data_IF_739186824230
#
_entry.id   IF_739186824230
#
_cell.length_a   1.000
_cell.length_b   1.000
_cell.length_c   1.000
_cell.angle_alpha   90.00
_cell.angle_beta   90.00
_cell.angle_gamma   90.00
#
_symmetry.space_group_name_H-M   'P 1'
#
loop_
_entity.id
_entity.type
_entity.pdbx_description
1 polymer ?
#
# COMPACT_ATOMS: atom_id res chain seq x y z
N UNK A 1 58.34 76.94 -10.52
CA UNK A 1 57.37 77.95 -11.51
C UNK A 1 56.30 77.73 -12.06
N UNK A 2 55.10 78.10 -10.56
CA UNK A 2 53.93 79.08 -11.11
C UNK A 2 53.51 78.91 -12.37
N UNK A 3 52.20 78.62 -12.81
CA UNK A 3 50.49 79.59 -11.95
C UNK A 3 49.77 78.28 -12.36
N UNK A 4 48.70 77.98 -11.22
CA UNK A 4 47.06 77.89 -11.49
C UNK A 4 46.63 79.44 -11.78
N UNK A 5 45.73 79.97 -12.58
CA UNK A 5 44.37 78.73 -11.91
C UNK A 5 43.35 78.94 -13.22
N UNK A 6 42.13 78.03 -13.40
CA UNK A 6 40.89 78.99 -12.59
C UNK A 6 39.32 77.22 -13.27
N UNK A 7 38.81 77.42 -12.57
CA UNK A 7 37.70 76.48 -12.41
C UNK A 7 36.18 76.77 -13.19
N UNK A 8 36.07 75.88 -13.96
CA UNK A 8 33.96 76.14 -14.28
C UNK A 8 33.97 74.47 -14.65
N UNK A 9 33.52 73.92 -13.75
CA UNK A 9 32.21 73.42 -13.29
C UNK A 9 31.36 72.37 -14.45
N UNK A 10 30.48 71.52 -14.02
CA UNK A 10 29.50 71.25 -14.42
C UNK A 10 29.48 69.47 -13.73
N UNK A 11 28.46 69.35 -13.18
CA UNK A 11 27.77 67.69 -12.75
C UNK A 11 28.43 66.77 -12.52
N UNK A 12 28.55 66.25 -11.20
CA UNK A 12 28.30 64.83 -10.83
C UNK A 12 27.01 64.20 -11.01
N UNK A 13 27.06 63.10 -11.97
CA UNK A 13 26.58 62.19 -12.33
C UNK A 13 27.07 60.82 -12.45
N UNK A 14 27.58 59.86 -11.50
CA UNK A 14 26.68 58.81 -11.60
C UNK A 14 27.61 57.65 -10.40
N UNK A 15 26.09 58.01 -9.19
CA UNK A 15 26.35 57.20 -8.12
C UNK A 15 25.03 56.31 -7.95
N UNK A 16 24.73 55.40 -8.51
CA UNK A 16 23.35 54.99 -7.91
C UNK A 16 22.49 54.22 -9.42
N UNK A 17 23.57 52.75 -9.61
CA UNK A 17 22.56 52.08 -10.12
C UNK A 17 22.97 50.98 -9.27
N UNK A 18 22.44 50.55 -8.13
CA UNK A 18 21.87 49.68 -7.20
C UNK A 18 20.32 50.10 -7.13
N UNK A 19 19.58 50.00 -7.53
CA UNK A 19 17.90 49.49 -7.08
C UNK A 19 17.45 49.59 -8.61
N UNK A 20 17.03 48.27 -8.87
CA UNK A 20 15.95 47.63 -9.64
C UNK A 20 16.38 46.18 -10.55
N UNK A 21 17.17 45.26 -9.03
CA UNK A 21 16.63 43.77 -9.96
C UNK A 21 14.81 44.10 -9.48
N UNK A 22 14.75 43.17 -10.39
CA UNK A 22 12.89 43.38 -10.62
C UNK A 22 13.02 42.32 -9.13
N UNK A 23 11.99 42.38 -8.41
CA UNK A 23 12.05 41.88 -7.26
C UNK A 23 12.27 40.12 -7.30
N UNK A 24 13.00 39.28 -6.39
CA UNK A 24 13.10 37.71 -6.38
C UNK A 24 12.00 37.23 -6.63
N UNK A 25 11.48 36.26 -7.43
CA UNK A 25 10.75 35.48 -7.22
C UNK A 25 9.29 35.52 -5.89
N UNK A 26 7.99 36.26 -6.78
CA UNK A 26 7.07 35.81 -5.90
C UNK A 26 6.60 34.87 -6.62
N UNK A 27 6.81 33.78 -5.83
CA UNK A 27 6.53 32.34 -5.40
C UNK A 27 5.17 32.37 -5.48
N UNK A 28 4.49 31.98 -6.41
CA UNK A 28 2.88 32.02 -6.56
C UNK A 28 2.23 31.20 -5.51
N UNK A 29 1.69 31.96 -4.43
CA UNK A 29 1.02 31.49 -3.09
C UNK A 29 0.35 30.58 -4.12
N UNK A 30 0.26 29.04 -3.84
CA UNK A 30 -1.09 28.22 -4.77
C UNK A 30 -1.77 28.43 -3.85
N UNK A 31 -3.06 28.61 -4.40
CA UNK A 31 -4.31 29.04 -3.86
C UNK A 31 -4.51 27.52 -3.59
N UNK A 32 -4.91 27.54 -2.14
CA UNK A 32 -4.58 26.06 -1.29
C UNK A 32 -6.20 25.72 -1.95
N UNK A 33 -5.96 24.52 -2.42
CA UNK A 33 -6.89 23.98 -3.01
C UNK A 33 -7.89 22.93 -1.66
N UNK A 34 -9.52 23.94 -1.45
CA UNK A 34 -9.53 23.31 -0.42
C UNK A 34 -10.26 22.07 -0.35
N UNK A 35 -10.12 21.50 0.44
CA UNK A 35 -10.83 19.53 0.20
C UNK A 35 -12.25 19.96 0.28
N UNK A 36 -13.23 19.01 -0.85
CA UNK A 36 -14.29 18.94 -0.89
C UNK A 36 -15.17 18.10 -0.20
N UNK A 37 -14.47 17.55 0.56
CA UNK A 37 -14.97 16.72 1.90
C UNK A 37 -15.24 17.18 2.98
N UNK A 38 -14.20 17.76 4.04
CA UNK A 38 -14.10 17.86 4.82
C UNK A 38 -14.16 19.62 5.12
N UNK A 39 -13.66 20.37 4.02
CA UNK A 39 -14.10 21.57 3.86
C UNK A 39 -12.28 22.31 4.52
N UNK A 40 -11.84 21.45 5.00
CA UNK A 40 -10.82 21.92 6.07
C UNK A 40 -11.02 22.32 7.38
N UNK A 41 -12.44 21.73 7.56
CA UNK A 41 -12.80 21.63 8.98
C UNK A 41 -12.12 20.98 9.81
N UNK A 42 -11.92 21.52 10.92
CA UNK A 42 -10.25 21.37 12.62
C UNK A 42 -11.39 19.98 12.95
N UNK A 43 -12.71 20.38 13.40
CA UNK A 43 -13.24 19.56 14.53
C UNK A 43 -13.88 18.72 13.48
N UNK A 44 -14.45 18.41 12.28
CA UNK A 44 -14.61 17.76 11.30
C UNK A 44 -13.58 16.28 10.90
N UNK A 45 -12.40 17.12 10.86
CA UNK A 45 -10.94 16.32 10.65
C UNK A 45 -10.54 15.59 12.05
N UNK A 46 -10.78 16.21 12.86
CA UNK A 46 -9.95 15.48 14.66
C UNK A 46 -11.19 14.59 14.74
N UNK A 47 -12.46 14.33 14.49
CA UNK A 47 -13.16 13.69 14.96
C UNK A 47 -13.50 12.53 14.30
N UNK A 48 -12.77 12.44 13.25
CA UNK A 48 -12.50 11.21 12.14
C UNK A 48 -11.08 11.22 11.69
N UNK A 49 -10.31 11.74 12.75
CA UNK A 49 -9.27 10.99 12.57
C UNK A 49 -8.28 11.30 11.41
N UNK A 50 -8.59 12.69 10.91
CA UNK A 50 -7.93 12.93 9.61
C UNK A 50 -7.25 14.24 9.45
N UNK A 51 -5.87 13.75 8.62
CA UNK A 51 -5.45 15.65 8.71
C UNK A 51 -4.77 15.63 7.51
N UNK A 52 -4.76 16.90 7.13
CA UNK A 52 -3.97 16.97 5.55
C UNK A 52 -2.49 17.59 5.75
N UNK A 53 -2.03 16.95 7.19
CA UNK A 53 -0.80 17.67 7.35
C UNK A 53 -0.19 19.51 7.31
N UNK A 54 1.28 19.61 7.65
CA UNK A 54 2.55 18.28 7.39
C UNK A 54 2.40 17.42 8.47
N UNK A 55 3.03 16.36 7.92
CA UNK A 55 2.97 15.24 8.54
C UNK A 55 4.73 14.52 7.56
N UNK A 56 5.14 13.74 8.71
CA UNK A 56 6.57 13.34 8.05
C UNK A 56 5.92 12.04 6.75
N UNK A 57 7.01 11.53 6.08
CA UNK A 57 6.30 11.30 4.69
C UNK A 57 7.96 10.66 3.81
N UNK A 58 7.94 9.39 3.37
CA UNK A 58 9.25 9.25 2.48
C UNK A 58 10.49 9.34 3.64
N UNK A 59 11.27 10.29 3.18
CA UNK A 59 12.38 10.45 3.81
C UNK A 59 12.45 11.68 4.61
N UNK A 60 11.58 12.91 4.79
CA UNK A 60 11.51 13.77 5.04
C UNK A 60 9.67 14.06 5.25
N UNK A 61 9.04 15.09 4.80
CA UNK A 61 8.11 15.44 5.25
C UNK A 61 6.82 16.00 4.04
N UNK A 62 5.14 15.30 3.94
CA UNK A 62 4.49 16.00 3.10
C UNK A 62 4.66 17.40 2.68
N UNK A 63 4.71 18.41 3.38
CA UNK A 63 5.35 19.68 3.08
C UNK A 63 6.73 19.54 2.35
N UNK A 64 7.40 19.90 2.38
CA UNK A 64 8.88 19.07 1.71
C UNK A 64 8.58 18.86 0.39
N UNK A 65 7.94 17.54 0.12
CA UNK A 65 7.86 17.02 -1.21
C UNK A 65 7.19 18.01 -1.77
N UNK A 66 5.79 18.45 -1.34
CA UNK A 66 5.10 19.16 -2.04
C UNK A 66 5.75 20.95 -2.39
N UNK A 67 7.02 20.88 -1.62
CA UNK A 67 7.37 22.26 -2.04
C UNK A 67 8.66 21.93 -2.92
N UNK A 68 9.42 20.85 -2.70
CA UNK A 68 10.48 20.66 -3.76
C UNK A 68 10.49 20.54 -4.67
N UNK A 69 8.86 19.62 -4.87
CA UNK A 69 9.07 18.55 -6.46
C UNK A 69 7.74 19.42 -7.87
N UNK A 70 6.84 20.55 -6.85
CA UNK A 70 6.00 21.21 -8.17
C UNK A 70 5.02 20.64 -8.04
N UNK A 71 4.52 19.37 -7.82
CA UNK A 71 3.65 18.48 -8.00
C UNK A 71 2.09 18.91 -7.14
N UNK A 72 1.18 19.50 -7.91
CA UNK A 72 -0.57 18.94 -6.47
C UNK A 72 -1.08 17.51 -6.09
N UNK A 73 -0.67 17.15 -5.33
CA UNK A 73 -0.79 16.15 -4.28
C UNK A 73 -2.34 16.18 -3.63
N UNK A 74 -3.30 15.37 -3.26
CA UNK A 74 -3.47 15.12 -2.20
C UNK A 74 -3.25 14.64 -0.79
N UNK A 75 -2.99 15.75 0.05
CA UNK A 75 -1.96 14.82 1.33
C UNK A 75 -3.58 14.52 2.13
N UNK A 76 -3.28 13.17 2.60
CA UNK A 76 -4.12 12.82 3.81
C UNK A 76 -3.31 11.66 5.34
N UNK A 77 -3.30 12.11 5.86
CA UNK A 77 -3.31 11.00 7.18
C UNK A 77 -4.57 10.44 7.70
N UNK A 78 -4.44 9.39 8.22
CA UNK A 78 -5.15 8.68 9.09
C UNK A 78 -4.45 7.89 9.84
N UNK A 79 -5.48 7.21 10.58
CA UNK A 79 -4.98 6.49 11.79
C UNK A 79 -3.64 5.56 11.53
N UNK A 80 -4.21 4.70 10.91
CA UNK A 80 -2.40 3.90 10.72
C UNK A 80 -2.23 4.22 9.16
N UNK A 81 -2.33 5.05 8.43
CA UNK A 81 -1.91 5.15 6.91
C UNK A 81 -1.08 6.83 6.66
N UNK A 82 -0.68 7.27 6.20
CA UNK A 82 -0.15 8.77 4.86
C UNK A 82 -0.07 8.18 3.70
N UNK A 83 -0.62 9.44 3.25
CA UNK A 83 -1.18 9.16 1.86
C UNK A 83 -0.71 10.53 1.11
N UNK A 84 -0.08 10.42 -0.20
CA UNK A 84 0.41 11.36 -1.22
C UNK A 84 -0.19 10.96 -2.81
N UNK A 85 -1.40 11.54 -2.74
CA UNK A 85 -2.42 11.07 -3.98
C UNK A 85 -2.27 12.42 -5.30
N UNK A 86 -1.79 11.97 -6.13
CA UNK A 86 -2.49 12.66 -7.52
C UNK A 86 -3.32 11.56 -8.29
N UNK A 87 -4.63 12.19 -8.44
CA UNK A 87 -5.99 11.66 -8.60
C UNK A 87 -6.56 12.59 -9.82
N UNK A 88 -7.27 11.70 -10.54
CA UNK A 88 -8.14 12.91 -12.04
C UNK A 88 -9.58 12.54 -11.34
N UNK A 89 -10.34 13.38 -11.90
CA UNK A 89 -11.40 12.89 -11.41
C UNK A 89 -12.17 11.97 -11.66
N UNK A 90 -13.34 11.08 -11.47
CA UNK A 90 -13.46 9.77 -11.82
C UNK A 90 -15.04 9.80 -11.95
N UNK A 91 -15.36 9.10 -12.96
CA UNK A 91 -17.08 9.40 -13.77
C UNK A 91 -17.41 7.89 -13.03
N UNK A 92 -18.10 7.77 -12.78
CA UNK A 92 -18.65 5.80 -11.83
C UNK A 92 -19.24 5.77 -13.49
N UNK A 93 -18.99 4.41 -13.34
CA UNK A 93 -19.47 3.43 -14.62
C UNK A 93 -21.08 2.79 -13.93
N UNK A 94 -21.92 3.25 -14.54
CA UNK A 94 -23.73 2.85 -14.15
C UNK A 94 -24.02 1.50 -13.70
N UNK A 95 -22.95 0.56 -14.05
CA UNK A 95 -22.58 -0.74 -13.53
C UNK A 95 -22.22 -0.88 -12.34
N UNK A 96 -21.20 -0.22 -11.47
CA UNK A 96 -20.77 0.32 -10.02
C UNK A 96 -21.73 1.26 -9.49
N UNK A 97 -23.03 1.92 -10.05
CA UNK A 97 -23.02 3.71 -8.91
C UNK A 97 -23.59 2.77 -8.03
N UNK A 98 -24.45 1.36 -7.78
CA UNK A 98 -24.71 0.96 -6.19
C UNK A 98 -23.87 0.57 -5.73
N UNK A 99 -22.71 0.21 -5.49
CA UNK A 99 -21.39 0.45 -4.89
C UNK A 99 -20.90 1.30 -4.26
N UNK A 100 -20.61 2.28 -5.38
CA UNK A 100 -20.19 3.57 -4.89
C UNK A 100 -21.13 4.53 -4.28
N UNK A 101 -22.38 3.97 -4.26
CA UNK A 101 -23.25 5.11 -3.57
C UNK A 101 -23.24 4.58 -2.10
N UNK A 102 -23.18 2.94 -1.75
CA UNK A 102 -23.14 2.54 -0.56
C UNK A 102 -21.71 3.02 0.08
N UNK A 103 -20.37 3.22 -0.65
CA UNK A 103 -19.86 3.69 -0.03
C UNK A 103 -19.62 5.39 0.19
N UNK A 104 -20.12 5.75 -0.15
CA UNK A 104 -20.57 6.89 -0.50
C UNK A 104 -21.75 7.72 0.75
N UNK A 105 -22.97 6.78 0.78
CA UNK A 105 -23.38 6.67 2.27
C UNK A 105 -22.56 6.60 3.47
N UNK A 106 -21.98 5.88 3.46
CA UNK A 106 -20.96 5.44 4.81
C UNK A 106 -20.40 6.74 4.94
N UNK A 107 -19.61 7.00 4.07
CA UNK A 107 -18.68 8.51 4.11
C UNK A 107 -19.28 10.13 4.65
N UNK A 108 -20.79 9.54 4.24
CA UNK A 108 -21.95 10.79 4.28
C UNK A 108 -21.70 10.97 5.86
N UNK A 109 -22.05 9.50 6.67
CA UNK A 109 -22.12 9.59 8.39
C UNK A 109 -20.81 10.32 8.65
N UNK A 110 -19.64 10.07 8.02
CA UNK A 110 -18.60 11.25 8.80
C UNK A 110 -18.65 12.97 8.39
N UNK A 111 -19.28 12.99 7.04
CA UNK A 111 -18.95 13.81 6.41
C UNK A 111 -20.51 14.23 5.69
N UNK A 112 -20.78 15.11 6.42
CA UNK A 112 -22.64 15.34 5.99
C UNK A 112 -23.03 15.69 4.64
N UNK A 113 -21.96 16.67 4.55
CA UNK A 113 -21.59 17.55 2.97
C UNK A 113 -22.06 16.74 1.60
N UNK A 114 -21.34 15.44 1.93
CA UNK A 114 -21.24 14.66 0.94
C UNK A 114 -22.78 14.01 0.17
N UNK A 115 -22.74 14.35 -1.29
CA UNK A 115 -23.89 13.94 -1.77
C UNK A 115 -23.99 12.37 -2.73
N UNK A 116 -24.46 11.57 -1.81
CA UNK A 116 -24.54 10.22 -2.38
C UNK A 116 -24.26 9.44 -3.58
N UNK A 117 -25.49 10.37 -4.22
CA UNK A 117 -25.79 10.09 -5.82
C UNK A 117 -24.73 10.72 -6.76
N UNK A 118 -23.45 11.24 -6.31
CA UNK A 118 -22.97 11.91 -7.04
C UNK A 118 -22.04 11.02 -8.16
N UNK A 119 -21.98 11.18 -9.79
CA UNK A 119 -21.77 10.41 -10.96
C UNK A 119 -20.80 10.57 -10.85
N UNK A 120 -19.69 12.21 -10.31
CA UNK A 120 -17.75 12.43 -10.69
C UNK A 120 -17.40 12.28 -9.15
N UNK A 121 -16.23 11.27 -8.97
CA UNK A 121 -16.03 11.66 -8.07
C UNK A 121 -14.88 12.85 -7.82
N UNK A 122 -14.23 13.69 -7.73
CA UNK A 122 -13.43 14.91 -7.39
C UNK A 122 -12.15 14.33 -6.97
N UNK A 123 -11.32 14.34 -7.36
CA UNK A 123 -9.62 13.89 -6.46
C UNK A 123 -9.86 13.62 -4.64
N UNK A 124 -10.29 14.52 -4.42
CA UNK A 124 -10.62 14.44 -3.04
C UNK A 124 -11.32 13.50 -2.16
N UNK A 125 -12.66 13.68 -2.97
CA UNK A 125 -13.76 12.50 -2.34
C UNK A 125 -13.18 10.97 -2.96
N UNK A 126 -12.56 10.86 -3.66
CA UNK A 126 -11.73 9.79 -4.07
C UNK A 126 -10.86 9.44 -2.72
N UNK A 127 -9.77 10.66 -2.59
CA UNK A 127 -8.61 10.00 -1.88
C UNK A 127 -9.19 9.55 0.21
N UNK A 128 -10.73 10.94 -0.38
CA UNK A 128 -11.10 10.11 1.31
C UNK A 128 -11.49 8.60 1.24
N UNK A 129 -12.12 8.04 0.01
CA UNK A 129 -12.61 6.82 -0.03
C UNK A 129 -11.69 5.87 -0.05
N UNK A 130 -10.42 6.25 -0.72
CA UNK A 130 -9.59 4.92 -0.41
C UNK A 130 -8.18 4.96 0.65
N UNK A 131 -8.42 6.14 1.54
CA UNK A 131 -8.59 6.24 2.89
C UNK A 131 -9.29 4.98 3.81
N UNK A 132 -10.70 5.31 3.35
CA UNK A 132 -11.17 4.25 4.08
C UNK A 132 -11.39 3.32 3.76
N UNK A 133 -11.32 2.69 3.17
CA UNK A 133 -10.88 1.62 1.87
C UNK A 133 -9.83 0.83 2.71
N UNK A 134 -8.17 1.69 2.82
CA UNK A 134 -7.26 1.24 3.83
C UNK A 134 -7.02 0.98 4.75
N UNK A 135 -8.18 1.63 5.49
CA UNK A 135 -8.53 1.97 7.35
C UNK A 135 -9.76 0.14 7.30
N UNK A 136 -10.64 -0.06 6.40
CA UNK A 136 -11.15 -1.18 6.78
C UNK A 136 -10.28 -2.10 6.62
N UNK A 137 -9.21 -2.08 5.75
CA UNK A 137 -8.17 -3.39 4.83
C UNK A 137 -7.24 -3.77 6.28
N UNK A 138 -6.92 -2.73 7.37
CA UNK A 138 -6.49 -2.77 8.47
C UNK A 138 -7.18 -3.57 9.60
N UNK A 139 -8.64 -2.98 9.69
CA UNK A 139 -9.13 -3.46 10.61
C UNK A 139 -9.45 -5.12 10.19
N UNK A 140 -10.14 -5.16 8.84
CA UNK A 140 -9.64 -6.52 8.38
C UNK A 140 -8.65 -7.56 8.53
N UNK A 141 -7.60 -7.09 8.47
CA UNK A 141 -6.54 -7.89 8.85
C UNK A 141 -6.04 -8.02 10.32
N UNK A 142 -6.65 -7.09 11.11
CA UNK A 142 -6.61 -7.64 12.50
C UNK A 142 -7.90 -8.67 12.96
N UNK A 143 -8.73 -8.34 12.41
CA UNK A 143 -9.74 -9.46 12.36
C UNK A 143 -9.04 -11.06 11.76
N UNK A 144 -8.41 -10.88 10.88
CA UNK A 144 -7.96 -12.26 10.41
C UNK A 144 -7.05 -12.85 11.43
N UNK A 145 -6.17 -12.01 11.85
CA UNK A 145 -4.81 -12.31 12.93
C UNK A 145 -5.31 -13.01 13.85
N UNK A 146 -6.57 -12.56 14.05
CA UNK A 146 -7.47 -12.61 15.75
C UNK A 146 -6.52 -11.89 16.57
N UNK A 147 -6.69 -10.74 16.44
CA UNK A 147 -5.72 -9.54 17.70
C UNK A 147 -6.40 -8.00 17.34
N UNK A 148 -5.75 -7.37 18.11
CA UNK A 148 -6.63 -6.09 18.26
C UNK A 148 -5.18 -4.51 18.28
N UNK A 149 -5.62 -3.65 18.03
CA UNK A 149 -5.09 -2.54 18.10
C UNK A 149 -4.19 -2.27 19.85
N UNK A 150 -4.93 -2.96 20.87
CA UNK A 150 -4.22 -2.54 22.06
C UNK A 150 -3.69 -3.38 22.46
N UNK A 151 -3.20 -4.54 21.72
CA UNK A 151 -2.04 -5.13 21.84
C UNK A 151 -0.51 -4.83 21.58
N UNK A 152 -0.69 -3.68 20.59
CA UNK A 152 0.75 -2.91 19.68
C UNK A 152 0.66 -1.24 20.57
N UNK A 153 -0.10 -1.29 21.41
CA UNK A 153 -0.05 -0.14 22.36
C UNK A 153 0.53 -0.13 23.79
N UNK A 154 0.83 -1.92 24.29
CA UNK A 154 0.84 -2.35 25.36
C UNK A 154 2.72 -2.15 25.15
N UNK A 155 3.67 -1.26 25.37
CA UNK A 155 4.71 -1.43 25.46
C UNK A 155 5.77 -2.30 25.98
N UNK A 156 5.19 -3.35 27.03
CA UNK A 156 5.52 -4.43 27.99
C UNK A 156 5.87 -5.59 26.43
N UNK A 157 4.42 -5.72 25.98
CA UNK A 157 3.96 -6.14 25.21
C UNK A 157 5.07 -6.64 24.03
N UNK A 158 5.17 -5.28 23.37
CA UNK A 158 6.06 -4.80 22.06
C UNK A 158 7.48 -5.58 22.42
N UNK A 159 8.18 -6.10 22.78
CA UNK A 159 9.35 -6.37 23.27
C UNK A 159 9.16 -7.91 22.41
N UNK A 160 7.83 -8.33 22.58
CA UNK A 160 7.83 -9.62 21.42
C UNK A 160 6.87 -9.51 20.15
N UNK A 161 5.90 -8.15 20.10
CA UNK A 161 5.25 -8.05 19.20
C UNK A 161 5.31 -6.90 18.57
N UNK A 162 7.00 -6.33 18.41
CA UNK A 162 7.38 -5.44 17.28
C UNK A 162 7.85 -3.91 18.05
N UNK A 163 8.19 -2.78 17.19
CA UNK A 163 8.53 -1.51 17.87
C UNK A 163 7.00 -0.75 17.67
N UNK A 164 6.15 -0.55 17.82
CA UNK A 164 5.28 0.71 17.55
C UNK A 164 3.75 0.28 17.33
N UNK A 165 3.00 0.71 17.28
CA UNK A 165 1.57 0.33 17.51
C UNK A 165 0.85 0.15 15.83
N UNK A 166 1.51 0.56 15.15
CA UNK A 166 1.20 0.07 13.37
C UNK A 166 1.64 -1.45 13.43
N UNK A 167 0.95 -2.29 13.82
CA UNK A 167 1.10 -4.07 13.64
C UNK A 167 2.55 -4.12 14.17
N UNK A 168 3.03 -3.49 14.90
CA UNK A 168 4.02 -3.45 15.71
C UNK A 168 5.46 -2.57 14.33
N UNK A 169 4.95 -1.93 13.97
CA UNK A 169 5.92 -0.73 13.04
C UNK A 169 5.60 0.67 13.66
N UNK A 170 6.89 1.19 13.84
CA UNK A 170 6.99 2.45 14.81
C UNK A 170 6.11 3.08 14.17
N UNK A 171 6.09 3.81 12.53
CA UNK A 171 5.67 4.51 12.40
C UNK A 171 4.36 4.07 11.43
N UNK A 172 3.16 4.77 10.81
CA UNK A 172 2.40 4.23 9.64
C UNK A 172 2.55 4.07 8.76
N UNK A 173 1.67 3.50 8.01
CA UNK A 173 2.13 2.99 6.43
C UNK A 173 2.02 4.23 6.06
N UNK A 174 2.73 3.72 4.42
CA UNK A 174 2.56 5.19 3.55
C UNK A 174 2.54 4.62 2.13
N UNK A 175 1.17 5.55 1.17
CA UNK A 175 1.44 4.84 0.36
C UNK A 175 1.24 6.51 -0.26
N UNK A 176 2.03 6.09 -1.82
CA UNK A 176 2.30 7.28 -2.51
C UNK A 176 1.75 7.19 -4.50
N UNK A 177 0.82 7.89 -4.79
CA UNK A 177 0.05 7.23 -6.00
C UNK A 177 0.41 8.85 -6.78
N UNK A 178 0.83 8.50 -8.09
CA UNK A 178 1.20 9.34 -9.62
C UNK A 178 0.08 9.14 -10.76
N UNK A 179 0.15 9.75 -11.27
CA UNK A 179 -0.90 9.88 -12.44
C UNK A 179 0.38 9.41 -13.31
N UNK A 180 1.45 10.32 -13.54
CA UNK A 180 2.26 10.33 -14.54
C UNK A 180 3.89 9.63 -14.16
N UNK A 181 4.23 8.90 -15.34
CA UNK A 181 5.78 8.88 -14.85
C UNK A 181 6.71 9.32 -14.27
N UNK A 182 6.61 10.55 -14.76
CA UNK A 182 7.85 11.32 -14.76
C UNK A 182 7.84 11.98 -13.50
N UNK A 183 6.93 12.49 -12.80
CA UNK A 183 6.84 12.95 -11.27
C UNK A 183 7.05 11.94 -10.64
N UNK A 184 6.91 10.31 -10.71
CA UNK A 184 6.85 9.59 -9.87
C UNK A 184 8.59 9.27 -9.99
N UNK A 185 9.08 9.05 -11.30
CA UNK A 185 10.42 8.35 -11.30
C UNK A 185 11.36 9.86 -10.61
N UNK A 186 10.92 11.46 -10.97
CA UNK A 186 11.64 12.19 -9.79
C UNK A 186 11.62 12.20 -8.77
N UNK A 187 10.42 11.76 -7.72
CA UNK A 187 10.35 11.33 -6.57
C UNK A 187 11.16 9.89 -5.84
N UNK A 188 11.42 9.50 -6.63
CA UNK A 188 12.40 8.09 -6.16
C UNK A 188 13.18 8.35 -6.70
N UNK A 189 13.63 8.78 -7.50
CA UNK A 189 15.39 9.50 -7.61
C UNK A 189 15.62 10.19 -5.82
N UNK A 190 15.05 11.43 -5.75
CA UNK A 190 15.00 11.71 -4.94
C UNK A 190 15.11 11.43 -3.83
N UNK A 191 14.03 10.56 -3.21
CA UNK A 191 13.59 10.29 -1.80
C UNK A 191 14.38 8.76 -1.75
N UNK A 192 14.72 7.79 -2.87
CA UNK A 192 15.38 6.75 -2.55
C UNK A 192 16.66 6.56 -3.49
N UNK A 193 17.16 7.52 -4.48
CA UNK A 193 18.21 7.17 -5.02
C UNK A 193 17.73 6.35 -6.66
N UNK A 194 16.94 6.55 -7.40
CA UNK A 194 16.54 4.93 -7.78
C UNK A 194 15.48 5.36 -8.75
N UNK A 195 15.65 5.14 -10.43
CA UNK A 195 15.09 5.37 -11.63
C UNK A 195 13.98 4.12 -11.78
N UNK A 196 13.99 3.81 -11.27
CA UNK A 196 12.86 2.68 -11.24
C UNK A 196 11.58 2.96 -11.26
N UNK A 197 10.48 2.72 -12.41
CA UNK A 197 8.92 3.54 -12.59
C UNK A 197 7.75 2.68 -12.09
N UNK A 198 8.39 1.20 -11.89
CA UNK A 198 6.90 0.18 -11.97
C UNK A 198 6.71 0.52 -10.32
N UNK A 199 5.92 -0.21 -9.33
CA UNK A 199 5.22 -0.42 -8.51
C UNK A 199 6.33 -0.70 -7.31
N UNK A 200 6.60 -0.34 -6.14
CA UNK A 200 7.58 -0.76 -5.85
C UNK A 200 7.22 -0.41 -3.67
N UNK A 201 7.64 -1.65 -3.01
CA UNK A 201 6.90 -1.50 -1.80
C UNK A 201 8.79 -1.18 -1.26
N UNK A 202 9.13 -0.54 -0.07
CA UNK A 202 10.45 0.22 0.34
C UNK A 202 10.03 -0.12 2.00
N UNK A 203 11.08 -0.45 2.76
CA UNK A 203 11.14 -0.48 4.14
C UNK A 203 12.21 0.86 4.37
N UNK A 204 11.34 1.76 4.54
CA UNK A 204 12.23 2.89 5.75
C UNK A 204 12.87 2.64 6.85
N UNK A 205 13.74 1.94 6.52
CA UNK A 205 15.15 1.77 7.89
C UNK A 205 14.71 2.75 8.81
N UNK A 206 15.43 3.96 8.52
CA UNK A 206 15.23 5.10 9.12
C UNK A 206 14.20 5.21 10.48
N UNK A 207 13.11 5.12 9.53
CA UNK A 207 11.98 5.56 10.28
C UNK A 207 10.91 4.54 10.75
N UNK A 208 11.52 3.38 10.07
CA UNK A 208 10.10 1.60 10.54
C UNK A 208 9.32 2.15 9.86
N UNK A 209 9.35 2.25 8.63
CA UNK A 209 7.91 2.45 7.57
C UNK A 209 8.06 1.69 6.69
N UNK A 210 6.58 0.85 6.57
CA UNK A 210 6.92 0.36 5.19
C UNK A 210 6.07 1.26 4.00
N UNK A 211 6.49 1.17 3.15
CA UNK A 211 6.37 2.44 2.03
C UNK A 211 5.79 2.14 0.80
N UNK A 212 4.55 2.38 0.33
CA UNK A 212 4.39 1.42 -1.24
C UNK A 212 3.92 3.34 -2.25
N UNK A 213 4.19 2.50 -3.18
CA UNK A 213 4.08 3.97 -4.42
C UNK A 213 4.18 3.06 -6.03
N UNK A 214 3.25 3.83 -6.16
CA UNK A 214 2.98 3.25 -8.08
C UNK A 214 2.99 4.94 -8.63
N UNK A 215 3.45 4.66 -10.22
CA UNK A 215 2.17 5.84 -10.83
C UNK A 215 1.14 4.54 -12.07
N UNK A 216 0.21 5.43 -12.58
CA UNK A 216 -1.12 4.82 -12.97
C UNK A 216 -0.57 4.84 -14.84
N UNK A 217 0.39 5.52 -15.11
CA UNK A 217 0.63 5.60 -16.34
C UNK A 217 1.23 4.29 -17.04
N UNK A 218 2.70 4.13 -16.45
CA UNK A 218 3.25 2.56 -16.25
C UNK A 218 2.54 1.24 -16.18
N UNK A 219 1.64 1.54 -15.05
CA UNK A 219 0.44 0.28 -14.63
C UNK A 219 -0.76 0.11 -15.83
N UNK A 220 -0.76 1.24 -16.43
CA UNK A 220 -1.84 1.32 -17.16
C UNK A 220 -3.25 1.98 -16.64
N UNK A 221 -3.50 2.14 -15.63
CA UNK A 221 -4.31 2.34 -14.51
C UNK A 221 -5.63 3.19 -14.95
N UNK A 222 -6.60 2.86 -15.41
CA UNK A 222 -7.70 3.87 -16.11
C UNK A 222 -8.84 3.44 -15.41
N UNK A 223 -9.43 2.91 -14.49
CA UNK A 223 -10.11 2.21 -13.66
C UNK A 223 -10.45 2.95 -12.02
N UNK A 224 -11.13 3.21 -11.56
CA UNK A 224 -10.94 3.38 -9.92
C UNK A 224 -10.56 2.24 -9.04
N UNK A 225 -11.40 1.22 -9.82
CA UNK A 225 -10.94 -0.26 -8.77
C UNK A 225 -9.95 -0.89 -9.07
N UNK A 226 -9.42 -0.66 -10.70
CA UNK A 226 -8.31 -1.28 -10.61
C UNK A 226 -7.12 -0.40 -9.82
N UNK A 227 -6.97 0.53 -9.72
CA UNK A 227 -6.34 1.88 -8.50
C UNK A 227 -6.36 1.20 -7.08
N UNK A 228 -7.84 0.42 -6.44
CA UNK A 228 -8.33 0.34 -5.29
C UNK A 228 -7.33 -1.38 -5.00
N UNK A 229 -7.56 -2.16 -5.95
CA UNK A 229 -6.97 -3.17 -6.01
C UNK A 229 -5.29 -3.46 -6.22
N UNK A 230 -4.52 -2.52 -6.80
CA UNK A 230 -3.14 -1.88 -6.57
C UNK A 230 -2.62 -2.05 -5.44
N UNK A 231 -3.44 -0.91 -4.80
CA UNK A 231 -3.26 -0.64 -3.27
C UNK A 231 -3.39 -1.72 -2.56
N UNK A 232 -4.90 -2.37 -2.62
CA UNK A 232 -5.13 -3.13 -1.88
C UNK A 232 -4.06 -4.91 -1.87
N UNK A 233 -3.65 -5.07 -2.78
CA UNK A 233 -2.64 -5.68 -2.87
C UNK A 233 -1.38 -5.60 -2.17
N UNK A 234 -1.42 -4.30 -2.37
CA UNK A 234 0.51 -3.96 -2.11
C UNK A 234 0.64 -3.60 -0.47
N UNK A 235 -0.89 -2.68 0.13
CA UNK A 235 -0.96 -3.15 1.63
C UNK A 235 -1.00 -4.47 2.38
N UNK A 236 -1.30 -5.30 1.83
CA UNK A 236 -1.57 -6.98 1.86
C UNK A 236 -0.21 -7.36 2.75
N UNK A 237 0.71 -7.20 1.18
CA UNK A 237 1.99 -7.15 1.59
C UNK A 237 2.59 -6.64 2.89
N UNK A 238 2.72 -5.10 2.75
CA UNK A 238 2.78 -4.52 3.67
C UNK A 238 2.50 -4.63 5.43
N UNK A 239 1.20 -5.13 5.38
CA UNK A 239 0.93 -5.53 6.91
C UNK A 239 1.31 -6.61 6.95
N UNK A 240 1.42 -7.75 6.42
CA UNK A 240 2.14 -9.06 6.81
C UNK A 240 3.24 -8.39 6.76
N UNK A 241 4.19 -7.75 6.59
CA UNK A 241 5.44 -7.94 6.40
C UNK A 241 5.85 -7.23 8.11
N UNK A 242 4.72 -5.94 7.92
CA UNK A 242 4.77 -5.30 8.92
C UNK A 242 4.47 -5.95 10.76
N UNK A 243 3.65 -6.84 10.25
CA UNK A 243 2.56 -7.72 11.62
C UNK A 243 3.66 -8.31 12.55
N UNK A 244 4.02 -7.56 13.90
CA UNK A 244 5.24 -8.20 14.71
C UNK A 244 6.20 -7.38 13.95
N UNK A 245 6.81 -6.35 13.67
CA UNK A 245 7.70 -5.75 12.88
C UNK A 245 8.30 -6.80 11.96
N UNK A 246 8.63 -5.87 10.82
CA UNK A 246 9.48 -6.17 10.12
C UNK A 246 10.98 -7.01 9.68
N UNK A 247 11.36 -8.06 10.33
CA UNK A 247 12.71 -8.34 11.17
C UNK A 247 12.50 -9.13 9.97
N UNK A 248 12.39 -10.09 8.98
CA UNK A 248 12.36 -11.04 8.16
C UNK A 248 11.08 -11.06 7.45
N UNK A 249 11.48 -12.01 6.05
CA UNK A 249 10.36 -12.57 5.05
C UNK A 249 9.48 -13.65 5.38
N UNK A 250 8.37 -13.35 4.77
CA UNK A 250 7.50 -14.32 5.16
C UNK A 250 7.71 -15.56 4.14
N UNK A 251 7.55 -17.00 3.85
CA UNK A 251 7.96 -17.92 2.15
C UNK A 251 6.59 -16.65 1.48
N UNK A 252 7.35 -16.99 0.15
CA UNK A 252 6.81 -16.32 -0.96
C UNK A 252 5.15 -16.48 -1.37
N UNK A 253 5.06 -17.64 -1.53
CA UNK A 253 3.83 -18.33 -1.10
C UNK A 253 2.58 -17.72 -0.01
N UNK A 254 3.11 -17.78 0.56
CA UNK A 254 2.16 -16.99 1.43
C UNK A 254 1.79 -15.59 1.63
N UNK A 255 3.34 -14.42 1.29
CA UNK A 255 2.67 -13.11 1.16
C UNK A 255 2.18 -12.92 0.15
N UNK A 256 2.25 -13.90 -1.69
CA UNK A 256 1.59 -13.40 -2.73
C UNK A 256 0.32 -14.17 -2.27
N UNK A 257 0.16 -15.00 -2.00
CA UNK A 257 -1.53 -16.13 -1.68
C UNK A 257 -2.53 -15.04 -0.92
N UNK A 258 -1.69 -14.23 0.14
CA UNK A 258 -2.31 -13.07 0.90
C UNK A 258 -2.72 -11.92 -0.06
N UNK A 259 -1.64 -11.38 -0.73
CA UNK A 259 -1.99 -9.81 -1.15
C UNK A 259 -3.12 -10.45 -2.59
N UNK A 260 -3.31 -11.65 -2.99
CA UNK A 260 -4.25 -12.05 -4.09
C UNK A 260 -5.19 -12.05 -3.07
N UNK A 261 -5.95 -12.83 -2.23
CA UNK A 261 -6.42 -12.77 -1.16
C UNK A 261 -7.72 -11.77 -1.19
N UNK A 262 -6.75 -10.51 -0.87
CA UNK A 262 -7.41 -9.53 -0.40
C UNK A 262 -7.31 -8.41 -1.63
N UNK A 263 -6.92 -8.42 -2.31
CA UNK A 263 -6.97 -7.99 -4.02
C UNK A 263 -8.45 -8.30 -4.33
N UNK A 264 -8.39 -9.94 -4.47
CA UNK A 264 -9.24 -10.48 -5.12
C UNK A 264 -10.91 -10.15 -4.64
N UNK A 265 -11.03 -10.57 -2.93
CA UNK A 265 -12.32 -10.18 -2.16
C UNK A 265 -12.84 -8.78 -2.22
N UNK A 266 -12.08 -8.22 -3.10
CA UNK A 266 -12.86 -6.45 -3.96
C UNK A 266 -13.48 -6.55 -4.93
N UNK A 267 -12.36 -6.62 -6.16
CA UNK A 267 -12.67 -7.03 -7.54
C UNK A 267 -12.19 -8.58 -8.45
N UNK A 268 -12.19 -9.23 -8.31
CA UNK A 268 -11.24 -10.23 -9.38
C UNK A 268 -11.05 -9.75 -10.81
N UNK A 269 -11.60 -8.74 -11.27
CA UNK A 269 -11.18 -8.31 -12.29
C UNK A 269 -9.66 -8.05 -12.90
N UNK A 270 -9.47 -7.19 -11.19
CA UNK A 270 -7.98 -6.36 -11.53
C UNK A 270 -7.19 -7.49 -10.64
N UNK A 271 -5.72 -8.32 -10.90
CA UNK A 271 -4.88 -8.97 -10.17
C UNK A 271 -3.53 -8.19 -10.68
N UNK A 272 -3.06 -8.08 -9.56
CA UNK A 272 -1.39 -7.59 -9.86
C UNK A 272 -0.78 -9.11 -9.14
N UNK A 273 0.54 -9.32 -9.99
CA UNK A 273 1.27 -10.21 -10.09
C UNK A 273 2.83 -9.58 -9.70
N UNK A 274 2.91 -10.26 -8.61
CA UNK A 274 4.66 -9.72 -8.01
C UNK A 274 5.50 -10.50 -9.13
N UNK A 275 6.73 -9.71 -9.26
CA UNK A 275 7.86 -10.76 -10.54
C UNK A 275 8.90 -9.74 -10.36
N UNK A 276 9.73 -10.51 -10.25
CA UNK A 276 11.22 -10.07 -10.62
C UNK A 276 11.58 -9.58 -12.10
N UNK A 277 12.36 -8.21 -12.36
CA UNK A 277 12.26 -7.83 -13.54
C UNK A 277 12.80 -8.92 -14.97
N UNK A 278 11.76 -9.06 -15.79
CA UNK A 278 12.02 -9.86 -16.86
C UNK A 278 11.52 -11.43 -16.49
N UNK A 279 10.57 -11.04 -15.87
CA UNK A 279 9.73 -12.98 -15.66
C UNK A 279 8.73 -13.00 -16.27
N UNK A 280 7.56 -12.11 -16.67
CA UNK A 280 6.30 -12.20 -17.04
C UNK A 280 6.33 -11.89 -18.38
N UNK A 281 5.79 -12.72 -19.26
CA UNK A 281 5.93 -12.60 -20.81
C UNK A 281 4.30 -12.66 -21.71
N UNK A 282 3.03 -13.08 -20.47
CA UNK A 282 1.62 -13.63 -20.93
C UNK A 282 0.72 -12.20 -20.22
N UNK A 283 0.01 -11.52 -21.09
CA UNK A 283 -0.96 -11.13 -21.17
C UNK A 283 -2.46 -12.30 -20.19
N UNK A 284 -2.75 -12.87 -19.08
CA UNK A 284 -3.64 -13.56 -18.89
C UNK A 284 -4.16 -12.93 -17.92
N UNK A 285 -5.20 -12.23 -17.93
CA UNK A 285 -6.51 -11.70 -17.19
C UNK A 285 -7.65 -12.61 -16.92
N UNK A 286 -7.14 -13.38 -16.21
CA UNK A 286 -8.46 -14.61 -15.63
C UNK A 286 -8.93 -14.38 -14.88
N UNK A 287 -9.92 -13.32 -14.77
CA UNK A 287 -10.81 -13.06 -14.02
C UNK A 287 -11.89 -14.05 -12.59
N UNK A 288 -11.45 -15.21 -13.71
CA UNK A 288 -11.98 -16.61 -13.07
C UNK A 288 -10.91 -17.28 -12.34
N UNK A 289 -10.21 -17.06 -11.28
CA UNK A 289 -9.46 -17.79 -10.70
C UNK A 289 -9.61 -19.26 -10.76
N UNK A 290 -10.93 -19.60 -9.97
CA UNK A 290 -11.29 -20.65 -9.28
C UNK A 290 -11.71 -21.82 -9.96
N UNK A 291 -12.24 -21.45 -11.38
CA UNK A 291 -12.40 -22.71 -12.64
C UNK A 291 -11.03 -23.27 -12.58
N UNK A 292 -9.92 -22.43 -12.95
CA UNK A 292 -8.85 -22.54 -13.87
C UNK A 292 -8.13 -23.37 -12.57
N UNK A 293 -8.06 -22.97 -11.21
CA UNK A 293 -7.56 -23.91 -10.05
C UNK A 293 -8.24 -25.24 -9.81
N UNK A 294 -9.24 -25.31 -9.78
CA UNK A 294 -10.05 -26.43 -10.55
C UNK A 294 -9.49 -27.39 -11.32
N UNK A 295 -9.05 -27.06 -12.91
CA UNK A 295 -8.62 -27.51 -13.73
C UNK A 295 -7.34 -27.90 -13.53
N UNK A 296 -6.38 -27.41 -12.75
CA UNK A 296 -5.11 -27.91 -12.27
C UNK A 296 -4.81 -28.80 -10.94
N UNK A 297 -5.81 -28.74 -10.06
CA UNK A 297 -5.65 -29.89 -9.68
C UNK A 297 -6.60 -31.27 -10.28
N UNK A 298 -7.60 -31.21 -10.88
CA UNK A 298 -7.95 -32.28 -11.79
C UNK A 298 -7.05 -33.06 -12.30
N UNK A 299 -5.94 -32.44 -13.28
CA UNK A 299 -5.26 -32.65 -14.38
C UNK A 299 -3.95 -32.83 -13.35
N UNK A 300 -3.88 -32.92 -11.98
CA UNK A 300 -2.73 -32.51 -10.87
C UNK A 300 -1.52 -32.06 -11.48
N UNK A 301 -1.79 -30.79 -12.26
CA UNK A 301 -0.64 -29.81 -12.54
C UNK A 301 -0.49 -29.28 -11.42
N UNK A 302 -1.35 -28.47 -10.51
CA UNK A 302 -1.04 -27.77 -9.35
C UNK A 302 0.41 -27.75 -8.46
N UNK A 303 0.86 -26.61 -8.31
CA UNK A 303 2.06 -26.97 -7.45
C UNK A 303 1.38 -27.17 -6.16
N UNK A 304 2.19 -28.22 -5.44
CA UNK A 304 2.09 -28.88 -3.94
C UNK A 304 2.57 -27.98 -2.70
N UNK A 305 1.86 -27.95 -1.62
CA UNK A 305 2.62 -27.27 -0.38
C UNK A 305 3.84 -27.44 -0.45
N UNK A 306 4.46 -28.88 -0.70
CA UNK A 306 6.07 -29.19 -0.66
C UNK A 306 6.52 -28.49 -1.68
N UNK A 307 6.07 -27.97 -2.61
CA UNK A 307 6.88 -27.27 -3.53
C UNK A 307 6.79 -25.76 -3.16
N UNK A 308 6.00 -25.21 -2.89
CA UNK A 308 5.52 -23.73 -2.74
C UNK A 308 6.35 -23.69 -1.04
N UNK A 309 6.40 -24.45 -0.04
CA UNK A 309 7.12 -23.95 1.31
C UNK A 309 8.59 -24.43 0.50
N UNK A 310 9.50 -24.75 -0.31
CA UNK A 310 10.81 -24.29 -0.95
C UNK A 310 11.32 -23.05 -1.79
N UNK A 311 10.40 -22.43 -2.50
CA UNK A 311 10.27 -20.93 -3.33
C UNK A 311 10.60 -19.86 -2.53
N UNK A 312 11.76 -19.71 -2.90
CA UNK A 312 12.44 -18.68 -2.52
C UNK A 312 11.90 -17.02 -2.80
N UNK A 313 11.60 -17.01 -3.94
CA UNK A 313 11.68 -15.79 -4.25
C UNK A 313 10.46 -15.53 -5.25
N UNK A 314 10.13 -14.55 -5.66
CA UNK A 314 8.63 -13.77 -6.69
C UNK A 314 9.25 -14.45 -8.30
N UNK A 315 10.70 -14.68 -8.47
CA UNK A 315 11.10 -15.29 -10.00
C UNK A 315 10.74 -16.52 -9.65
N UNK A 316 10.40 -17.38 -8.57
CA UNK A 316 9.99 -18.59 -9.09
C UNK A 316 8.46 -18.99 -8.43
N UNK A 317 8.00 -17.97 -9.20
CA UNK A 317 5.93 -18.13 -9.03
C UNK A 317 6.41 -17.85 -10.47
N UNK A 318 5.47 -19.32 -11.27
CA UNK A 318 4.89 -18.74 -12.54
C UNK A 318 3.61 -18.24 -12.23
N UNK A 319 2.96 -18.53 -13.04
CA UNK A 319 1.52 -17.56 -13.42
C UNK A 319 0.65 -18.58 -12.83
N UNK A 320 0.21 -19.61 -12.89
CA UNK A 320 0.03 -20.94 -12.27
C UNK A 320 0.05 -21.01 -11.22
N UNK A 321 0.94 -20.70 -10.64
CA UNK A 321 1.43 -20.14 -9.12
C UNK A 321 0.82 -19.55 -8.01
N UNK A 322 0.65 -18.51 -8.88
CA UNK A 322 -0.07 -17.44 -8.12
C UNK A 322 -1.55 -17.66 -7.80
N UNK A 323 -2.46 -18.14 -8.96
CA UNK A 323 -3.73 -18.52 -8.65
C UNK A 323 -3.79 -19.88 -7.46
N UNK A 324 -2.69 -21.05 -7.81
CA UNK A 324 -2.85 -21.81 -6.50
C UNK A 324 -2.27 -21.29 -5.34
N UNK A 325 -1.47 -20.22 -4.97
CA UNK A 325 -1.35 -19.67 -3.72
C UNK A 325 -2.40 -18.88 -3.12
N UNK A 326 -2.95 -18.36 -4.61
CA UNK A 326 -4.01 -17.83 -3.95
C UNK A 326 -5.19 -18.87 -3.14
N UNK A 327 -5.52 -19.61 -3.45
CA UNK A 327 -6.70 -20.77 -3.61
C UNK A 327 -5.95 -21.44 -2.40
N UNK A 328 -4.76 -21.73 -2.06
CA UNK A 328 -4.49 -22.14 -0.65
C UNK A 328 -4.29 -21.00 0.52
N UNK A 329 -4.30 -19.96 0.11
CA UNK A 329 -4.01 -18.87 1.44
C UNK A 329 -6.18 -18.83 1.60
N UNK A 330 -7.14 -18.83 0.41
CA UNK A 330 -8.51 -18.77 0.92
C UNK A 330 -9.02 -20.23 1.51
N UNK A 331 -8.60 -21.44 1.41
CA UNK A 331 -8.71 -22.75 1.70
C UNK A 331 -8.32 -22.79 3.70
N UNK A 332 -7.03 -21.67 3.89
CA UNK A 332 -6.76 -22.32 5.53
C UNK A 332 -7.98 -21.19 6.17
N UNK A 333 -7.98 -19.68 4.78
CA UNK A 333 -8.52 -18.94 5.92
C UNK A 333 -10.45 -19.82 5.88
N UNK A 334 -10.78 -19.95 4.64
CA UNK A 334 -12.45 -20.56 5.23
C UNK A 334 -12.23 -22.00 5.22
N UNK A 335 -11.21 -22.66 5.87
CA UNK A 335 -11.27 -23.89 6.95
C UNK A 335 -11.50 -23.31 8.38
N UNK A 336 -10.45 -22.47 8.90
CA UNK A 336 -10.71 -21.77 10.32
C UNK A 336 -9.41 -20.50 10.23
N UNK A 337 -10.51 -19.24 10.66
CA UNK A 337 -9.77 -18.06 9.92
C UNK A 337 -9.11 -18.04 11.22
N UNK A 338 -9.55 -18.38 12.78
CA UNK A 338 -8.54 -18.23 13.94
C UNK A 338 -7.40 -19.04 13.70
N UNK A 339 -7.54 -20.28 13.13
CA UNK A 339 -6.33 -20.93 12.86
C UNK A 339 -5.14 -20.76 12.09
N UNK A 340 -5.67 -19.97 11.03
CA UNK A 340 -5.34 -18.83 9.79
C UNK A 340 -4.31 -17.92 10.99
N UNK A 341 -4.99 -17.18 11.39
CA UNK A 341 -4.23 -16.07 12.16
C UNK A 341 -3.01 -16.86 13.45
N UNK A 342 -3.61 -17.87 14.25
CA UNK A 342 -2.43 -18.39 14.92
C UNK A 342 -1.14 -18.93 14.40
N UNK A 343 -1.76 -19.36 13.03
CA UNK A 343 -0.72 -19.90 11.90
C UNK A 343 0.40 -18.76 11.65
N UNK A 344 -0.32 -17.65 10.76
CA UNK A 344 0.72 -16.75 10.72
C UNK A 344 1.65 -16.14 12.05
N UNK A 345 1.15 -16.09 12.91
CA UNK A 345 0.94 -15.23 14.38
C UNK A 345 2.43 -16.62 14.90
N UNK A 346 2.43 -17.25 14.64
CA UNK A 346 3.34 -18.10 14.98
C UNK A 346 4.33 -18.46 14.20
N UNK A 347 4.36 -17.64 12.66
CA UNK A 347 5.90 -17.75 12.15
C UNK A 347 6.09 -16.27 12.03
N UNK A 348 5.24 -15.58 12.24
CA UNK A 348 6.13 -13.77 12.66
C UNK A 348 7.00 -13.71 14.24
N UNK A 349 6.27 -14.61 15.31
CA UNK A 349 7.04 -14.66 16.45
C UNK A 349 7.82 -15.59 16.72
N UNK A 350 8.41 -16.03 15.82
CA UNK A 350 9.91 -16.53 16.10
C UNK A 350 11.13 -16.04 16.11
N UNK A 351 11.02 -16.36 17.38
CA UNK A 351 13.16 -16.25 18.32
C UNK A 351 13.87 -17.23 18.53
N UNK A 352 15.14 -16.96 17.88
CA UNK A 352 16.30 -17.88 18.54
C UNK A 352 16.39 -18.20 20.38
N UNK A 353 17.51 -18.77 20.83
CA UNK A 353 18.15 -18.64 21.97
C UNK A 353 18.04 -17.40 22.43
N UNK A 354 18.34 -16.55 21.70
CA UNK A 354 19.02 -15.22 22.49
C UNK A 354 17.87 -14.38 22.31
N UNK A 355 16.55 -14.84 21.99
CA UNK A 355 15.30 -13.66 21.68
C UNK A 355 15.62 -12.75 20.73
N UNK A 356 16.19 -13.17 19.74
CA UNK A 356 16.04 -12.73 18.37
C UNK A 356 15.65 -13.00 17.40
N UNK A 357 14.58 -12.11 16.91
CA UNK A 357 13.91 -12.79 15.25
C UNK A 357 15.02 -13.82 14.61
N UNK A 358 13.91 -14.94 13.97
CA UNK A 358 14.48 -15.87 13.63
C UNK A 358 13.94 -16.54 12.45
N UNK A 359 14.34 -16.63 11.26
CA UNK A 359 13.22 -17.10 10.33
C UNK A 359 14.32 -18.80 9.22
N UNK A 360 15.27 -18.75 10.28
CA UNK A 360 16.02 -20.38 9.80
C UNK A 360 15.04 -21.13 9.86
N UNK A 361 14.86 -22.40 8.83
CA UNK A 361 14.55 -23.20 9.04
C UNK A 361 12.83 -22.93 8.59
N UNK A 362 12.65 -22.23 8.00
CA UNK A 362 10.80 -21.69 7.82
C UNK A 362 10.21 -22.82 7.53
N UNK A 363 10.55 -23.76 6.38
CA UNK A 363 9.59 -25.27 5.70
C UNK A 363 9.16 -25.61 7.35
N UNK A 364 10.48 -26.26 8.36
CA UNK A 364 10.17 -26.99 9.55
C UNK A 364 9.22 -26.63 10.20
N UNK A 365 8.45 -24.87 9.81
CA UNK A 365 8.32 -24.08 11.25
C UNK A 365 6.77 -24.24 10.57
N UNK A 366 7.01 -23.70 9.26
CA UNK A 366 5.43 -24.06 8.47
C UNK A 366 5.01 -25.56 8.61
N UNK A 367 5.80 -26.77 8.19
CA UNK A 367 5.43 -28.06 8.94
C UNK A 367 4.42 -28.12 10.10
N UNK A 368 5.68 -27.53 10.97
CA UNK A 368 4.97 -27.58 12.55
C UNK A 368 3.90 -26.95 12.76
N UNK A 369 3.61 -26.30 12.59
CA UNK A 369 2.70 -24.98 12.56
C UNK A 369 0.99 -25.44 11.94
N UNK A 370 1.09 -26.23 10.90
CA UNK A 370 0.24 -26.82 10.24
C UNK A 370 -0.29 -28.23 10.92
N UNK A 371 0.71 -29.12 11.57
CA UNK A 371 0.34 -29.95 12.54
C UNK A 371 -0.53 -29.41 13.81
N UNK A 372 0.14 -28.38 14.48
CA UNK A 372 -0.02 -27.68 15.90
C UNK A 372 -1.31 -27.36 15.48
N UNK A 373 -1.92 -26.55 14.76
CA UNK A 373 -3.34 -25.46 14.15
C UNK A 373 -4.02 -26.59 13.49
N UNK A 374 -3.67 -27.30 12.35
CA UNK A 374 -5.02 -28.04 11.53
C UNK A 374 -4.89 -29.30 11.73
N UNK A 375 -3.67 -29.79 12.59
CA UNK A 375 -3.75 -31.48 13.23
C UNK A 375 -3.45 -32.22 11.41
N UNK A 376 -2.45 -31.83 10.69
CA UNK A 376 -2.13 -31.92 9.63
C UNK A 376 -0.63 -31.99 8.55
N UNK A 377 -0.39 -33.15 8.87
CA UNK A 377 0.89 -33.40 7.62
C UNK A 377 0.72 -32.75 6.34
N UNK A 378 1.72 -32.67 5.67
CA UNK A 378 1.41 -31.62 4.22
C UNK A 378 0.70 -32.76 3.46
N UNK A 379 0.96 -34.05 3.06
CA UNK A 379 0.19 -35.04 2.33
C UNK A 379 -1.16 -34.81 2.95
N UNK A 380 -1.91 -34.98 3.97
CA UNK A 380 -3.10 -34.52 4.25
C UNK A 380 -3.51 -32.97 3.94
N UNK A 381 -3.26 -32.31 3.81
CA UNK A 381 -3.17 -30.75 4.07
C UNK A 381 -3.22 -30.30 1.93
N UNK A 382 -2.34 -31.23 1.31
CA UNK A 382 -2.74 -31.17 0.14
C UNK A 382 -4.02 -32.15 -0.28
N UNK A 383 -3.94 -33.54 0.30
CA UNK A 383 -5.18 -33.84 0.14
C UNK A 383 -6.76 -33.63 0.15
N UNK A 384 -7.12 -32.34 1.72
CA UNK A 384 -8.09 -31.83 2.14
C UNK A 384 -7.90 -30.56 0.58
N UNK A 385 -6.79 -30.19 0.55
CA UNK A 385 -7.21 -28.59 -0.02
C UNK A 385 -7.97 -29.22 -1.89
N UNK A 386 -7.34 -30.03 -2.12
CA UNK A 386 -7.73 -30.47 -3.01
C UNK A 386 -8.97 -31.21 -3.24
N UNK A 387 -9.58 -32.29 -2.27
CA UNK A 387 -11.25 -32.10 -1.84
C UNK A 387 -11.66 -31.00 -1.94
N UNK A 388 -11.58 -29.80 -1.50
CA UNK A 388 -12.22 -28.63 -0.87
C UNK A 388 -12.15 -27.91 -2.04
N UNK A 389 -10.71 -27.65 -2.95
CA UNK A 389 -11.29 -27.14 -4.67
C UNK A 389 -12.43 -27.75 -5.35
N UNK A 390 -12.03 -28.89 -5.53
CA UNK A 390 -12.99 -29.94 -5.90
C UNK A 390 -14.74 -30.16 -5.72
N UNK A 391 -14.87 -29.82 -4.68
CA UNK A 391 -16.34 -29.21 -3.93
C UNK A 391 -16.60 -27.97 -4.10
N UNK A 392 -15.95 -27.08 -3.86
CA UNK A 392 -16.16 -25.17 -3.80
C UNK A 392 -16.08 -24.73 -5.07
N UNK A 393 -15.43 -25.10 -5.80
CA UNK A 393 -14.95 -24.43 -7.02
C UNK A 393 -16.12 -24.54 -7.95
N UNK A 394 -16.58 -23.48 -9.08
CA UNK A 394 -17.24 -24.29 -9.99
C UNK A 394 -16.64 -24.47 -11.12
N UNK A 395 -17.09 -25.23 -11.89
CA UNK A 395 -16.62 -25.97 -13.11
C UNK A 395 -16.56 -25.04 -14.55
N UNK A 396 -17.11 -23.96 -14.31
CA UNK A 396 -16.88 -22.91 -15.23
C UNK A 396 -16.89 -21.06 -15.28
#
# INVERSE_FOLDING_TARGET
MEKTPVIRGFLLISLLLLLWAPEASAQKKSKKVRCTVCLHDPELMQRNGVSHGPFPFGRSSSEEVQIDLLWDAVWLESAHFRFGLMLKSWKVPESERKAYRAELEALQEKYPAIKPKKAVLDPWLRAHLLVERSEAAYAKFLDLMGTSEAEFQDQKALTMKGLGPYLGMHEKFEIMVFIDKEPFKEYMEKTWGLTYVKPQRWNNVDRRCLWFGLNQEEENIRHDQHLHNIVLHNIGHNMLDGYQFYSYDLPVWITEGFAHWFERDNDPRFNMFDTVEGSFHEAKSLERWAPEVRKLVMKNEAASFSSLLRRASFAELGFEDHLVCWSKIDFLIRTDKAKFGQFITTLKSRRNAQGLPDASNMDGAQRQAFRDFYGWSLPQLEEKWKAWVLDTYPLK
#
